data_IF_116966109888
#
_entry.id   IF_116966109888
#
_cell.length_a   1.000
_cell.length_b   1.000
_cell.length_c   1.000
_cell.angle_alpha   90.00
_cell.angle_beta   90.00
_cell.angle_gamma   90.00
#
_symmetry.space_group_name_H-M   'P 1'
#
loop_
_entity.id
_entity.type
_entity.pdbx_description
1 polymer ?
#
# COMPACT_ATOMS: atom_id res chain seq x y z
N UNK A 1 11.86 63.32 2.32
CA UNK A 1 10.39 63.06 2.97
C UNK A 1 10.21 64.04 1.88
N UNK A 2 9.15 64.03 1.03
CA UNK A 2 8.02 63.55 1.09
C UNK A 2 7.59 61.99 -0.28
N UNK A 3 6.36 61.78 0.85
CA UNK A 3 5.06 61.57 0.67
C UNK A 3 4.46 61.15 -0.50
N UNK A 4 3.77 60.55 -1.28
CA UNK A 4 2.64 59.66 -0.62
C UNK A 4 1.78 59.60 -1.38
N UNK A 5 0.72 58.57 -1.94
CA UNK A 5 -0.75 58.31 -1.79
C UNK A 5 -0.76 57.66 -3.82
N UNK A 6 -1.57 57.02 -3.93
CA UNK A 6 -1.98 56.47 -5.12
C UNK A 6 -2.49 54.76 -5.39
N UNK A 7 -3.26 54.85 -4.65
CA UNK A 7 -3.46 53.22 -4.77
C UNK A 7 -4.44 52.92 -5.76
N UNK A 8 -3.87 51.52 -6.72
CA UNK A 8 -4.85 51.54 -8.16
C UNK A 8 -4.63 49.92 -7.77
N UNK A 9 -5.50 49.06 -7.54
CA UNK A 9 -6.25 48.04 -7.57
C UNK A 9 -6.52 47.50 -9.02
N UNK A 10 -6.44 46.74 -9.96
CA UNK A 10 -7.02 46.20 -10.63
C UNK A 10 -7.91 44.80 -10.43
N UNK A 11 -8.69 44.94 -11.13
CA UNK A 11 -10.17 43.77 -10.62
C UNK A 11 -9.22 42.49 -10.58
N UNK A 12 -9.36 41.91 -9.89
CA UNK A 12 -9.59 39.80 -10.24
C UNK A 12 -10.04 39.54 -11.03
N UNK A 13 -9.03 38.89 -11.56
CA UNK A 13 -9.38 38.11 -13.19
C UNK A 13 -9.17 36.40 -12.61
N UNK A 14 -10.00 35.72 -12.39
CA UNK A 14 -10.04 34.28 -12.11
C UNK A 14 -9.69 33.33 -12.77
N UNK A 15 -9.04 33.67 -14.22
CA UNK A 15 -8.67 32.21 -15.09
C UNK A 15 -6.89 32.20 -15.03
N UNK A 16 -6.64 32.69 -14.34
CA UNK A 16 -5.24 32.60 -14.79
C UNK A 16 -4.27 31.29 -13.21
N UNK A 17 -3.79 30.46 -13.10
CA UNK A 17 -3.24 29.39 -12.40
C UNK A 17 -1.86 29.61 -12.56
N UNK A 18 -0.85 29.74 -11.58
CA UNK A 18 0.85 29.18 -11.64
C UNK A 18 1.03 28.31 -10.83
N UNK A 19 1.48 27.43 -11.75
CA UNK A 19 2.81 26.08 -10.88
C UNK A 19 3.87 27.06 -10.26
N UNK A 20 3.93 26.23 -9.05
CA UNK A 20 4.91 26.67 -8.15
C UNK A 20 6.50 26.51 -8.55
N UNK A 21 7.47 27.69 -7.91
CA UNK A 21 9.26 27.38 -8.14
C UNK A 21 9.59 26.92 -7.13
N UNK A 22 10.79 25.82 -7.93
CA UNK A 22 11.60 25.46 -6.69
C UNK A 22 12.64 26.11 -6.75
N UNK A 23 13.59 25.69 -5.25
CA UNK A 23 14.51 26.40 -5.31
C UNK A 23 15.32 25.79 -4.20
N UNK A 24 15.45 24.77 -3.72
CA UNK A 24 17.00 24.28 -3.02
C UNK A 24 17.81 25.50 -1.77
N UNK A 25 18.73 24.36 -1.02
CA UNK A 25 18.25 24.33 0.47
C UNK A 25 19.70 24.86 1.68
N UNK A 26 19.26 24.83 2.68
CA UNK A 26 20.41 24.48 3.73
C UNK A 26 20.88 23.90 4.31
N UNK A 27 21.93 22.59 4.32
CA UNK A 27 23.36 21.90 5.36
C UNK A 27 22.47 21.29 6.12
N UNK A 28 23.02 19.75 6.34
CA UNK A 28 22.97 18.85 7.44
C UNK A 28 24.52 19.50 8.65
N UNK A 29 23.89 19.02 9.68
CA UNK A 29 24.52 18.81 10.65
C UNK A 29 24.62 17.92 11.13
N UNK A 30 25.24 16.69 11.40
CA UNK A 30 25.29 15.00 12.16
C UNK A 30 25.72 15.56 13.50
N UNK A 31 24.82 14.99 14.18
CA UNK A 31 25.82 14.81 15.59
C UNK A 31 24.60 13.29 16.03
N UNK A 32 25.65 12.34 16.30
CA UNK A 32 25.48 11.50 17.23
C UNK A 32 25.47 11.50 18.43
N UNK A 33 24.50 11.20 19.27
CA UNK A 33 24.32 10.91 20.55
C UNK A 33 22.78 10.40 21.21
N UNK A 34 22.29 8.58 21.63
CA UNK A 34 21.89 8.93 22.98
C UNK A 34 20.24 8.16 23.24
N UNK A 35 19.90 7.27 22.65
CA UNK A 35 18.73 6.62 23.07
C UNK A 35 18.77 6.51 24.38
N UNK A 36 17.33 7.09 24.90
CA UNK A 36 16.78 7.02 26.23
C UNK A 36 16.09 8.45 26.64
N UNK A 37 14.70 8.32 26.51
CA UNK A 37 13.84 8.98 27.26
C UNK A 37 12.24 9.87 26.76
N UNK A 38 11.69 8.70 26.10
CA UNK A 38 10.59 8.75 25.26
C UNK A 38 9.00 8.31 26.26
N UNK A 39 9.07 7.76 27.28
CA UNK A 39 7.94 7.11 27.83
C UNK A 39 7.71 7.62 28.90
N UNK A 40 8.30 9.15 29.33
CA UNK A 40 7.07 10.04 29.58
C UNK A 40 6.31 10.84 29.44
N UNK A 41 6.41 11.45 28.38
CA UNK A 41 5.34 12.39 27.48
C UNK A 41 4.38 12.00 26.81
N UNK A 42 4.09 10.81 26.96
CA UNK A 42 2.10 10.04 26.49
C UNK A 42 1.47 10.00 27.98
N UNK A 43 2.12 9.76 29.11
CA UNK A 43 1.60 9.63 30.09
C UNK A 43 1.31 11.41 30.76
N UNK A 44 2.12 12.06 30.14
CA UNK A 44 1.42 13.87 30.81
C UNK A 44 0.47 14.75 29.55
N UNK A 45 0.37 14.37 28.49
CA UNK A 45 -0.96 14.86 27.75
C UNK A 45 -2.14 14.14 27.89
N UNK A 46 -2.10 12.40 28.52
CA UNK A 46 -2.99 11.96 29.37
C UNK A 46 -3.50 12.44 30.50
N UNK A 47 -3.08 13.28 31.46
CA UNK A 47 -3.44 14.09 32.41
C UNK A 47 -4.16 15.16 32.09
N UNK A 48 -3.80 16.05 31.22
CA UNK A 48 -4.49 17.39 30.37
C UNK A 48 -5.92 16.70 30.26
N UNK A 49 -5.59 16.01 29.34
CA UNK A 49 -7.59 15.41 29.06
C UNK A 49 -8.32 14.71 30.69
N UNK A 50 -7.87 14.54 31.79
CA UNK A 50 -8.34 13.92 32.95
C UNK A 50 -9.02 15.62 33.96
N UNK A 51 -8.53 16.73 33.19
CA UNK A 51 -8.98 18.05 33.69
C UNK A 51 -9.97 18.65 33.67
N UNK A 52 -10.48 18.41 32.25
CA UNK A 52 -12.03 19.13 31.31
C UNK A 52 -13.01 18.53 31.51
N UNK A 53 -13.48 16.88 32.07
CA UNK A 53 -14.02 15.89 32.03
C UNK A 53 -14.81 15.50 33.79
N UNK A 54 -15.01 16.87 34.64
CA UNK A 54 -15.31 17.14 35.54
C UNK A 54 -16.92 16.81 35.32
N UNK A 55 -17.78 14.86 34.90
CA UNK A 55 -19.05 14.77 35.25
C UNK A 55 -19.45 13.19 35.00
N UNK A 56 -19.07 13.05 33.81
CA UNK A 56 -19.10 11.83 32.68
C UNK A 56 -17.90 11.23 32.07
N UNK A 57 -16.95 11.90 31.46
CA UNK A 57 -16.43 11.88 30.75
C UNK A 57 -14.92 11.76 31.13
N UNK A 58 -14.16 11.28 32.25
CA UNK A 58 -12.99 10.53 32.01
C UNK A 58 -12.79 9.12 31.31
N UNK A 59 -13.84 8.41 31.17
CA UNK A 59 -14.08 7.61 30.70
C UNK A 59 -14.41 7.33 28.74
N UNK A 60 -14.75 8.57 28.51
CA UNK A 60 -15.18 8.77 27.29
C UNK A 60 -13.80 9.08 26.62
N UNK A 61 -12.85 9.94 27.21
CA UNK A 61 -11.34 10.84 26.70
C UNK A 61 -10.56 9.51 26.55
N UNK A 62 -10.68 8.72 27.35
CA UNK A 62 -10.36 7.89 27.69
C UNK A 62 -10.17 6.57 26.62
N UNK A 63 -11.01 6.31 26.14
CA UNK A 63 -11.76 5.17 24.70
C UNK A 63 -11.07 6.28 23.57
N UNK A 64 -11.62 7.35 23.38
CA UNK A 64 -11.42 8.56 22.44
C UNK A 64 -9.33 8.49 22.25
N UNK A 65 -9.10 8.83 23.31
CA UNK A 65 -7.02 8.43 22.95
C UNK A 65 -6.82 7.04 23.15
N UNK A 66 -7.39 6.34 23.21
CA UNK A 66 -7.03 5.05 22.89
C UNK A 66 -7.03 4.85 21.40
N UNK A 67 -8.24 4.51 20.75
CA UNK A 67 -8.88 4.49 19.54
C UNK A 67 -7.59 5.33 18.35
N UNK A 68 -7.78 6.75 18.71
CA UNK A 68 -7.07 7.27 18.37
C UNK A 68 -5.76 7.02 18.20
N UNK A 69 -4.86 6.67 18.92
CA UNK A 69 -3.60 5.83 19.73
C UNK A 69 -3.43 4.52 18.69
N UNK A 70 -4.07 3.76 18.64
CA UNK A 70 -4.48 2.80 17.70
C UNK A 70 -4.28 3.15 16.20
N UNK A 71 -5.44 3.68 15.84
CA UNK A 71 -5.39 4.67 14.52
C UNK A 71 -3.99 5.28 14.12
N UNK A 72 -3.58 5.87 14.37
CA UNK A 72 -1.98 6.49 14.37
C UNK A 72 -0.84 5.15 14.02
N UNK A 73 -1.18 4.67 15.08
CA UNK A 73 0.09 2.79 15.74
C UNK A 73 -0.27 2.28 13.97
N UNK A 74 -1.38 2.09 13.49
CA UNK A 74 -1.28 1.14 12.52
C UNK A 74 -1.00 2.12 11.23
N UNK A 75 -1.37 3.64 11.19
CA UNK A 75 -0.74 4.30 10.00
C UNK A 75 0.43 4.67 10.25
N UNK A 76 1.38 4.92 11.20
CA UNK A 76 2.92 4.48 11.18
C UNK A 76 3.59 2.92 10.94
N UNK A 77 2.87 1.91 11.19
CA UNK A 77 3.43 0.71 11.15
C UNK A 77 2.90 -0.06 10.21
N UNK A 78 2.20 0.71 9.04
CA UNK A 78 1.69 0.25 7.88
C UNK A 78 0.90 -0.79 7.63
N UNK A 79 0.10 -0.69 8.87
CA UNK A 79 -0.85 -1.60 9.32
C UNK A 79 -2.46 -1.35 8.49
N UNK A 80 -2.77 -2.15 7.76
CA UNK A 80 -4.37 -2.17 7.39
C UNK A 80 -5.42 -2.74 7.66
N UNK A 81 -4.82 -3.81 8.65
CA UNK A 81 -5.67 -4.92 9.35
C UNK A 81 -6.11 -4.26 10.52
N UNK A 82 -4.91 -3.97 11.59
CA UNK A 82 -4.97 -2.79 12.58
C UNK A 82 -6.13 -1.83 12.40
N UNK A 83 -6.29 -0.86 11.33
CA UNK A 83 -6.90 0.07 10.96
C UNK A 83 -8.57 -0.62 10.63
N UNK A 84 -8.72 -1.68 10.12
CA UNK A 84 -9.68 -2.73 10.14
C UNK A 84 -10.14 -3.03 10.98
N UNK A 85 -9.67 -3.39 11.90
CA UNK A 85 -10.44 -3.41 13.03
C UNK A 85 -11.00 -2.39 14.11
N UNK A 86 -10.68 -1.29 13.53
CA UNK A 86 -11.31 0.30 14.47
C UNK A 86 -12.81 0.44 13.85
N UNK A 87 -12.96 -0.48 12.16
CA UNK A 87 -14.08 0.32 11.83
C UNK A 87 -15.16 -0.93 12.33
N UNK A 88 -16.29 -0.81 12.65
CA UNK A 88 -17.28 -1.45 12.65
C UNK A 88 -18.42 -2.75 11.74
N UNK A 89 -18.09 -4.22 11.17
CA UNK A 89 -18.34 -5.07 10.50
C UNK A 89 -19.35 -4.59 9.82
N UNK A 90 -20.56 -4.22 9.81
CA UNK A 90 -21.17 -3.22 9.07
C UNK A 90 -21.19 -2.23 8.56
N UNK A 91 -20.01 -1.67 8.25
CA UNK A 91 -19.06 -0.70 7.37
C UNK A 91 -18.63 -1.58 6.21
N UNK A 92 -18.33 -3.04 6.60
CA UNK A 92 -17.82 -3.79 5.36
C UNK A 92 -18.65 -4.07 4.76
N UNK A 93 -19.79 -4.47 4.82
CA UNK A 93 -21.50 -4.44 4.42
C UNK A 93 -21.63 -3.54 3.09
N UNK A 94 -21.17 -2.12 3.03
CA UNK A 94 -21.27 -1.02 2.75
C UNK A 94 -19.94 -0.70 1.82
N UNK A 95 -19.23 -0.74 2.00
CA UNK A 95 -17.89 -1.08 1.31
C UNK A 95 -17.88 -2.20 0.07
N UNK A 96 -18.37 -3.61 0.19
CA UNK A 96 -19.00 -4.60 -0.68
C UNK A 96 -19.94 -3.97 -1.46
N UNK A 97 -21.16 -3.89 -0.91
CA UNK A 97 -21.99 -2.97 -1.91
C UNK A 97 -22.02 -1.58 -2.41
N UNK A 98 -21.05 -1.12 -2.24
CA UNK A 98 -20.47 0.14 -2.99
C UNK A 98 -19.45 0.12 -3.79
N UNK A 99 -18.32 -0.93 -3.83
CA UNK A 99 -17.53 -1.12 -4.58
C UNK A 99 -17.29 -2.19 -4.93
N UNK A 100 -17.40 -3.13 -4.71
CA UNK A 100 -17.71 -4.50 -4.97
C UNK A 100 -16.30 -5.36 -5.15
N UNK A 101 -15.72 -4.68 -3.57
CA UNK A 101 -14.83 -5.55 -2.97
C UNK A 101 -14.96 -6.01 -1.31
N UNK A 102 -14.28 -6.91 -1.40
CA UNK A 102 -14.20 -7.17 0.09
C UNK A 102 -13.65 -6.79 1.42
N UNK A 103 -13.48 -7.30 2.41
CA UNK A 103 -12.68 -6.50 3.29
C UNK A 103 -10.90 -6.74 3.36
N UNK A 104 -11.20 -7.69 2.92
CA UNK A 104 -9.31 -8.35 2.61
C UNK A 104 -8.65 -7.64 1.40
N UNK A 105 -9.97 -7.29 0.28
CA UNK A 105 -8.80 -6.10 -0.88
C UNK A 105 -8.54 -4.52 -0.30
N UNK A 106 -9.68 -4.16 0.83
CA UNK A 106 -9.75 -3.10 0.86
C UNK A 106 -8.47 -2.81 1.72
N UNK A 107 -8.58 -4.19 2.79
CA UNK A 107 -6.96 -3.68 3.33
C UNK A 107 -6.08 -3.55 2.77
N UNK A 108 -5.61 -4.52 1.71
CA UNK A 108 -4.35 -5.41 0.82
C UNK A 108 -4.16 -3.64 0.20
N UNK A 109 -5.55 -2.90 -0.13
CA UNK A 109 -5.03 -1.50 -1.01
C UNK A 109 -4.51 -0.64 0.33
N UNK A 110 -5.12 -0.78 1.65
CA UNK A 110 -4.52 0.38 2.30
C UNK A 110 -2.99 0.11 3.01
N UNK A 111 -3.03 -0.85 3.06
CA UNK A 111 -1.09 -2.01 3.49
C UNK A 111 -0.69 -0.74 2.04
N UNK A 112 -0.62 -0.94 0.99
CA UNK A 112 -0.41 -0.75 -0.46
C UNK A 112 -0.16 1.04 -0.15
N UNK A 113 -1.07 1.77 -0.36
CA UNK A 113 -1.17 3.34 0.37
C UNK A 113 -0.03 3.77 1.44
N UNK A 114 -0.60 3.03 2.56
CA UNK A 114 0.31 3.58 3.59
C UNK A 114 2.02 3.36 3.47
N UNK A 115 2.40 1.94 2.93
CA UNK A 115 3.36 1.99 2.57
C UNK A 115 4.45 3.04 1.38
N UNK A 116 3.26 3.18 0.33
CA UNK A 116 3.67 4.38 -0.42
C UNK A 116 4.11 5.99 0.12
N UNK A 117 3.03 6.23 1.33
CA UNK A 117 3.31 7.09 2.04
C UNK A 117 4.54 7.32 3.40
N UNK A 118 5.03 5.80 3.31
CA UNK A 118 6.04 5.89 4.29
C UNK A 118 6.98 5.68 3.71
N UNK A 119 7.41 5.17 2.39
CA UNK A 119 8.17 5.10 1.23
C UNK A 119 8.83 6.86 1.39
N UNK A 120 7.65 7.82 0.80
CA UNK A 120 7.78 9.32 0.06
C UNK A 120 8.53 10.12 1.56
N UNK A 121 8.25 9.45 2.82
CA UNK A 121 8.83 10.63 4.14
C UNK A 121 10.04 9.53 4.25
N UNK A 122 10.61 8.44 3.57
CA UNK A 122 12.19 7.73 3.73
C UNK A 122 11.86 6.58 5.06
N UNK A 123 10.57 5.91 5.40
CA UNK A 123 10.41 4.96 6.24
C UNK A 123 10.54 5.29 7.70
N UNK A 124 11.14 4.31 8.99
CA UNK A 124 10.71 4.15 9.96
C UNK A 124 10.03 5.83 10.85
N UNK A 125 8.59 5.40 10.09
CA UNK A 125 7.58 6.50 10.35
C UNK A 125 7.28 6.76 12.04
N UNK A 126 7.29 7.85 12.86
CA UNK A 126 6.65 8.36 13.50
C UNK A 126 5.45 9.84 13.71
N UNK A 127 5.06 9.69 14.81
CA UNK A 127 3.84 10.78 14.71
C UNK A 127 4.35 11.73 16.03
N UNK A 128 3.68 12.77 15.84
CA UNK A 128 3.48 13.59 17.12
C UNK A 128 2.06 14.31 16.65
N UNK A 129 0.98 14.31 17.81
CA UNK A 129 -0.21 15.07 18.62
C UNK A 129 0.02 15.94 18.61
N UNK A 130 -0.53 17.03 18.35
CA UNK A 130 -0.88 18.39 19.31
C UNK A 130 -2.12 18.23 19.08
N UNK A 131 -2.87 18.30 20.67
CA UNK A 131 -4.51 18.26 20.74
C UNK A 131 -4.64 20.32 21.10
N UNK A 132 -6.17 20.45 19.90
CA UNK A 132 -6.50 21.75 19.85
C UNK A 132 -7.48 22.13 20.68
N UNK A 133 -8.58 20.86 20.75
CA UNK A 133 -9.61 20.84 21.06
C UNK A 133 -9.97 19.62 21.32
N UNK A 134 -11.14 19.34 22.21
CA UNK A 134 -12.33 18.04 22.28
C UNK A 134 -13.46 18.34 22.15
N UNK A 135 -14.27 17.73 21.85
CA UNK A 135 -15.61 17.41 21.64
C UNK A 135 -16.11 16.73 21.88
N UNK A 136 -17.40 16.60 22.46
CA UNK A 136 -17.94 15.10 23.16
C UNK A 136 -19.67 15.31 23.02
N UNK A 137 -19.86 14.11 22.30
CA UNK A 137 -21.84 14.05 22.16
C UNK A 137 -22.29 12.87 22.04
N UNK A 138 -24.07 12.98 22.97
CA UNK A 138 -24.36 11.36 23.30
C UNK A 138 -25.75 11.68 22.80
N UNK A 139 -26.84 10.82 22.82
CA UNK A 139 -28.23 10.84 22.63
C UNK A 139 -28.36 11.60 20.84
N UNK A 140 -29.13 12.64 21.41
CA UNK A 140 -29.89 13.81 20.08
C UNK A 140 -28.74 15.11 20.67
N UNK A 141 -27.47 14.80 20.68
CA UNK A 141 -26.99 16.31 20.61
C UNK A 141 -26.79 16.50 19.86
N UNK A 142 -26.57 18.01 19.16
CA UNK A 142 -26.35 18.63 17.85
C UNK A 142 -24.87 18.62 17.65
N UNK A 143 -23.52 18.56 18.77
CA UNK A 143 -22.27 18.09 18.83
C UNK A 143 -22.14 16.67 17.32
N UNK A 144 -23.30 15.97 17.81
CA UNK A 144 -22.89 14.64 16.76
C UNK A 144 -23.73 14.88 15.91
N UNK A 145 -24.08 16.09 15.32
CA UNK A 145 -24.85 16.15 14.16
C UNK A 145 -23.53 16.15 12.57
N UNK A 146 -22.62 16.65 12.57
CA UNK A 146 -21.27 16.20 11.38
C UNK A 146 -21.02 15.46 11.67
N UNK A 147 -20.60 14.32 12.72
CA UNK A 147 -20.32 12.73 12.53
C UNK A 147 -21.79 12.23 12.10
N UNK A 148 -22.90 12.46 12.17
CA UNK A 148 -24.06 11.90 11.78
C UNK A 148 -23.90 11.79 10.39
N UNK A 149 -24.10 13.11 9.33
CA UNK A 149 -23.84 13.34 8.11
C UNK A 149 -22.91 12.56 7.54
N UNK A 150 -21.72 12.07 8.12
CA UNK A 150 -20.58 11.35 7.65
C UNK A 150 -21.26 9.91 7.58
N UNK A 151 -21.75 9.42 9.19
CA UNK A 151 -22.28 7.95 8.96
C UNK A 151 -22.91 7.50 9.01
N UNK A 152 -24.26 8.25 8.47
CA UNK A 152 -25.06 8.51 7.24
C UNK A 152 -25.37 7.92 5.93
N UNK A 153 -23.99 8.15 5.60
CA UNK A 153 -23.56 7.54 4.38
C UNK A 153 -22.95 6.30 4.23
N UNK A 154 -22.75 5.89 4.84
CA UNK A 154 -22.06 4.56 5.40
C UNK A 154 -23.65 3.67 6.12
N UNK A 155 -24.38 4.30 5.95
CA UNK A 155 -25.86 3.58 7.18
C UNK A 155 -25.79 3.20 8.41
N UNK A 156 -24.62 3.91 8.98
CA UNK A 156 -24.39 3.51 10.21
C UNK A 156 -25.56 4.37 11.53
N UNK A 157 -25.17 4.45 12.67
CA UNK A 157 -26.23 4.58 13.86
C UNK A 157 -25.06 5.34 14.95
N UNK A 158 -24.95 6.53 14.72
CA UNK A 158 -24.33 7.08 15.82
C UNK A 158 -25.00 7.81 17.08
N UNK A 159 -24.84 7.12 18.62
CA UNK A 159 -25.63 7.40 19.85
C UNK A 159 -24.40 8.08 20.97
N UNK A 160 -23.02 8.07 20.33
CA UNK A 160 -22.30 8.78 21.55
C UNK A 160 -21.04 9.06 20.48
N UNK A 161 -20.05 9.99 20.79
CA UNK A 161 -19.24 10.13 20.18
C UNK A 161 -18.21 10.96 21.05
N UNK A 162 -16.86 11.37 20.50
CA UNK A 162 -15.57 11.97 20.71
C UNK A 162 -15.27 12.11 20.10
N UNK A 163 -14.62 14.24 19.28
CA UNK A 163 -13.64 14.39 18.78
C UNK A 163 -12.43 14.83 19.17
N UNK A 164 -11.61 14.05 18.80
CA UNK A 164 -10.35 15.19 19.15
C UNK A 164 -9.99 16.15 18.18
N UNK A 165 -9.76 17.25 18.24
CA UNK A 165 -9.11 18.24 17.21
C UNK A 165 -7.47 18.27 17.49
N UNK A 166 -6.54 18.09 16.36
CA UNK A 166 -5.55 17.98 16.92
C UNK A 166 -4.24 18.19 15.53
N UNK A 167 -3.76 18.85 15.54
CA UNK A 167 -2.16 18.70 14.46
C UNK A 167 -0.95 17.40 15.14
N UNK A 168 -1.20 17.33 13.71
CA UNK A 168 -0.98 15.06 13.78
C UNK A 168 0.56 15.92 12.83
N UNK A 169 1.73 15.33 12.98
CA UNK A 169 2.99 15.78 12.53
C UNK A 169 3.70 14.33 12.21
N UNK A 170 3.23 13.30 11.35
CA UNK A 170 4.14 12.19 11.05
C UNK A 170 5.27 13.17 10.11
N UNK A 171 6.33 12.14 10.61
CA UNK A 171 8.08 12.44 10.21
C UNK A 171 8.73 10.95 9.82
N UNK A 172 8.80 10.87 8.90
CA UNK A 172 10.22 9.52 8.51
C UNK A 172 11.33 10.10 8.60
N UNK A 173 12.43 9.08 7.49
CA UNK A 173 14.00 8.95 7.94
C UNK A 173 13.76 10.77 7.05
N UNK A 174 13.73 11.26 6.07
CA UNK A 174 13.83 11.99 5.32
C UNK A 174 13.01 12.91 5.22
N UNK A 175 11.81 13.10 5.39
CA UNK A 175 10.97 14.43 5.64
C UNK A 175 9.78 14.11 6.46
N UNK A 176 9.14 15.01 6.80
CA UNK A 176 8.08 15.21 7.65
C UNK A 176 6.88 15.63 7.01
N UNK A 177 5.17 15.22 7.16
CA UNK A 177 4.23 16.26 6.83
C UNK A 177 3.29 16.47 8.11
N UNK A 178 2.78 17.64 8.27
CA UNK A 178 1.57 17.86 8.91
C UNK A 178 0.49 18.34 8.75
N UNK A 179 -0.74 17.72 9.05
CA UNK A 179 -2.04 18.71 8.90
C UNK A 179 -2.72 18.61 10.32
N UNK A 180 -3.75 19.46 10.10
CA UNK A 180 -5.21 19.51 11.06
C UNK A 180 -6.43 18.48 10.65
N UNK A 181 -6.00 17.47 12.03
CA UNK A 181 -7.46 16.24 11.77
C UNK A 181 -8.43 16.79 13.33
N UNK A 182 -9.90 16.38 12.76
CA UNK A 182 -11.15 16.30 13.56
C UNK A 182 -11.30 14.52 13.51
N UNK A 183 -10.33 14.24 14.49
CA UNK A 183 -9.95 12.80 14.77
C UNK A 183 -11.62 11.94 15.93
N UNK A 184 -12.38 11.87 14.98
CA UNK A 184 -14.14 11.26 16.05
C UNK A 184 -13.48 9.81 16.24
N UNK A 185 -14.26 9.53 17.92
CA UNK A 185 -14.44 8.02 18.01
C UNK A 185 -15.61 7.82 18.21
N UNK A 186 -16.73 6.96 18.03
CA UNK A 186 -17.81 6.85 17.59
C UNK A 186 -18.27 5.76 17.95
N UNK A 187 -19.71 5.39 19.05
CA UNK A 187 -20.23 4.04 19.54
C UNK A 187 -21.21 3.96 17.96
N UNK A 188 -20.56 2.57 17.90
CA UNK A 188 -21.95 1.97 16.69
C UNK A 188 -21.74 0.89 17.15
N UNK A 189 -23.53 0.33 16.87
CA UNK A 189 -24.10 -1.31 17.64
C UNK A 189 -22.92 -1.73 19.28
N UNK A 190 -22.75 -0.71 19.59
CA UNK A 190 -22.19 -1.02 21.50
C UNK A 190 -20.43 -0.96 21.31
N UNK A 191 -19.84 -1.29 19.91
CA UNK A 191 -18.20 -1.20 19.95
C UNK A 191 -17.86 0.23 19.39
N UNK A 192 -16.50 1.09 19.82
CA UNK A 192 -16.07 2.42 19.87
C UNK A 192 -15.28 1.85 18.41
N UNK A 193 -15.33 3.03 17.58
CA UNK A 193 -15.26 2.99 16.39
C UNK A 193 -14.62 4.05 16.12
N UNK A 194 -13.37 3.85 14.97
CA UNK A 194 -12.77 5.13 14.14
C UNK A 194 -13.48 6.12 13.11
N UNK A 195 -14.18 6.99 12.93
CA UNK A 195 -14.69 7.86 11.80
C UNK A 195 -13.45 8.03 10.62
N UNK A 196 -12.58 7.73 11.20
CA UNK A 196 -11.11 8.58 10.36
C UNK A 196 -10.82 7.32 9.59
N UNK A 197 -11.04 6.38 10.19
CA UNK A 197 -10.65 4.97 9.21
C UNK A 197 -11.24 4.21 8.73
N UNK A 198 -12.87 4.67 8.87
CA UNK A 198 -14.01 4.39 8.02
C UNK A 198 -14.10 5.30 6.55
N UNK A 199 -13.59 6.43 6.68
CA UNK A 199 -12.93 7.95 6.25
C UNK A 199 -12.06 7.23 5.27
N UNK A 200 -10.87 7.01 5.63
CA UNK A 200 -9.69 6.11 4.79
C UNK A 200 -9.99 5.07 3.91
N UNK A 201 -10.73 4.14 4.15
CA UNK A 201 -11.21 3.02 3.93
C UNK A 201 -12.19 3.38 2.62
N UNK A 202 -13.33 4.65 2.71
CA UNK A 202 -14.22 5.27 1.80
C UNK A 202 -13.52 5.56 0.98
N UNK A 203 -12.73 6.96 1.04
CA UNK A 203 -11.88 7.47 0.44
C UNK A 203 -10.64 6.62 -1.05
N UNK A 204 -10.08 5.46 0.26
CA UNK A 204 -9.24 4.93 -0.83
C UNK A 204 -9.86 3.22 -1.99
N UNK A 205 -11.13 3.10 -1.20
CA UNK A 205 -12.40 2.40 -2.20
C UNK A 205 -12.58 2.81 -3.41
N UNK A 206 -12.93 4.39 -3.07
CA UNK A 206 -13.03 5.28 -4.68
C UNK A 206 -11.97 5.61 -5.04
N UNK A 207 -10.93 5.68 -4.95
CA UNK A 207 -9.82 5.51 -5.33
C UNK A 207 -8.69 4.28 -6.64
N UNK A 208 -8.23 4.96 -7.27
CA UNK A 208 -7.17 3.60 -8.65
C UNK A 208 -6.86 2.70 -7.52
N UNK A 209 -6.11 2.97 -6.17
CA UNK A 209 -5.95 1.97 -5.57
C UNK A 209 -6.42 0.61 -5.38
N UNK A 210 -7.91 0.85 -5.22
CA UNK A 210 -8.83 0.33 -4.73
C UNK A 210 -9.11 -0.93 -6.60
N UNK A 211 -8.58 -0.50 -7.91
CA UNK A 211 -8.47 -1.15 -8.75
C UNK A 211 -7.06 -2.08 -8.49
N UNK A 212 -5.90 -1.64 -8.38
CA UNK A 212 -5.31 -2.78 -7.71
C UNK A 212 -5.46 -3.47 -6.99
N UNK A 213 -6.21 -3.68 -5.63
CA UNK A 213 -6.31 -4.01 -4.14
C UNK A 213 -6.65 -5.41 -4.61
N UNK A 214 -7.32 -6.04 -5.34
CA UNK A 214 -7.72 -7.44 -5.61
C UNK A 214 -6.18 -7.89 -6.18
N UNK A 215 -5.61 -7.69 -7.07
CA UNK A 215 -4.75 -8.20 -7.82
C UNK A 215 -3.54 -8.11 -6.81
N UNK A 216 -2.96 -7.00 -5.63
CA UNK A 216 -2.43 -7.05 -4.92
C UNK A 216 -2.66 -7.77 -3.65
N UNK A 217 -3.63 -8.17 -3.31
CA UNK A 217 -3.73 -9.46 -2.59
C UNK A 217 -3.54 -10.86 -2.85
N UNK A 218 -4.36 -10.73 -4.44
CA UNK A 218 -3.55 -12.11 -4.61
C UNK A 218 -2.81 -12.51 -5.46
N UNK A 219 -1.58 -11.77 -6.03
CA UNK A 219 -0.59 -11.67 -7.11
C UNK A 219 0.53 -11.01 -6.32
N UNK A 220 0.30 -9.79 -5.34
CA UNK A 220 1.62 -9.21 -5.08
C UNK A 220 2.82 -9.91 -4.33
N UNK A 221 2.37 -10.94 -3.49
CA UNK A 221 3.63 -11.93 -3.28
C UNK A 221 4.23 -12.37 -3.78
N UNK A 222 3.47 -13.15 -4.94
CA UNK A 222 4.72 -13.63 -6.25
C UNK A 222 5.27 -13.05 -6.60
N UNK A 223 4.52 -11.67 -7.50
CA UNK A 223 5.32 -10.89 -8.08
C UNK A 223 6.21 -10.10 -7.40
N UNK A 224 6.22 -10.18 -6.12
CA UNK A 224 8.01 -9.51 -5.59
C UNK A 224 8.36 -10.39 -5.18
N UNK A 225 8.08 -12.17 -5.28
CA UNK A 225 9.29 -13.27 -5.22
C UNK A 225 9.61 -13.52 -6.59
N UNK A 226 9.16 -12.74 -7.81
CA UNK A 226 9.76 -13.07 -9.37
C UNK A 226 10.68 -11.92 -9.55
N UNK A 227 10.19 -10.99 -9.06
CA UNK A 227 11.36 -9.78 -9.22
C UNK A 227 12.81 -9.87 -8.42
N UNK A 228 12.34 -9.89 -6.98
CA UNK A 228 13.28 -10.03 -5.80
C UNK A 228 14.42 -11.70 -6.50
N UNK A 229 14.11 -12.67 -7.31
CA UNK A 229 14.44 -13.52 -7.64
C UNK A 229 15.46 -12.96 -9.51
N UNK A 230 14.46 -12.39 -9.91
CA UNK A 230 15.16 -12.10 -10.64
C UNK A 230 16.53 -11.12 -10.55
N UNK A 231 16.53 -9.87 -9.73
CA UNK A 231 17.57 -9.01 -9.77
C UNK A 231 18.65 -9.85 -8.68
N UNK A 232 18.25 -10.97 -8.19
CA UNK A 232 19.52 -11.56 -7.55
C UNK A 232 20.19 -12.89 -8.05
N UNK A 233 19.42 -12.94 -9.29
CA UNK A 233 19.70 -14.05 -10.53
C UNK A 233 19.32 -15.98 -9.79
N UNK A 234 18.39 -15.69 -8.54
CA UNK A 234 18.09 -16.60 -8.16
C UNK A 234 16.91 -17.47 -8.54
N UNK A 235 17.43 -18.29 -10.05
CA UNK A 235 16.29 -19.18 -10.44
C UNK A 235 16.33 -20.04 -9.89
N UNK A 236 16.48 -20.59 -8.68
CA UNK A 236 15.99 -21.37 -7.42
C UNK A 236 14.87 -20.70 -6.72
N UNK A 237 14.77 -19.78 -6.84
CA UNK A 237 13.16 -19.51 -6.05
C UNK A 237 12.81 -19.07 -6.78
N UNK A 238 12.58 -18.95 -7.72
CA UNK A 238 11.99 -18.45 -8.96
C UNK A 238 11.35 -19.77 -9.69
N UNK A 239 11.77 -21.16 -9.40
CA UNK A 239 11.48 -22.11 -10.11
C UNK A 239 10.20 -22.64 -8.84
N UNK A 240 10.33 -22.02 -7.71
CA UNK A 240 8.95 -22.52 -6.86
C UNK A 240 7.85 -21.92 -7.50
N UNK A 241 7.86 -20.71 -8.62
CA UNK A 241 6.66 -19.52 -8.85
C UNK A 241 6.29 -20.94 -10.23
N UNK A 242 6.24 -21.86 -10.57
CA UNK A 242 6.32 -22.60 -11.56
C UNK A 242 5.76 -24.34 -11.31
N UNK A 243 4.99 -24.91 -11.91
CA UNK A 243 3.91 -26.05 -11.29
C UNK A 243 5.20 -27.10 -11.85
N UNK A 244 5.39 -27.78 -10.71
CA UNK A 244 6.34 -29.02 -10.67
C UNK A 244 6.28 -30.03 -11.81
N UNK A 245 4.81 -30.25 -13.01
CA UNK A 245 4.87 -30.79 -14.04
C UNK A 245 5.33 -30.10 -14.96
N UNK A 246 5.53 -28.79 -15.31
CA UNK A 246 6.68 -28.16 -16.20
C UNK A 246 7.71 -28.82 -16.33
N UNK A 247 8.47 -29.26 -15.46
CA UNK A 247 9.45 -29.86 -15.63
C UNK A 247 9.57 -31.43 -16.39
N UNK A 248 8.16 -31.98 -16.45
CA UNK A 248 7.99 -33.07 -17.26
C UNK A 248 8.63 -32.39 -19.06
N UNK A 249 7.85 -31.34 -19.33
CA UNK A 249 8.17 -30.27 -20.74
C UNK A 249 9.66 -29.74 -21.16
N UNK A 250 10.00 -29.56 -19.91
CA UNK A 250 11.67 -29.11 -20.07
C UNK A 250 12.30 -30.42 -20.45
N UNK A 251 12.07 -31.35 -19.91
CA UNK A 251 13.24 -32.89 -19.96
C UNK A 251 12.34 -33.29 -21.20
N UNK A 252 11.39 -33.05 -21.78
CA UNK A 252 10.88 -33.76 -22.89
C UNK A 252 11.43 -33.09 -23.99
N UNK A 253 11.43 -31.57 -24.36
CA UNK A 253 11.75 -30.96 -25.31
C UNK A 253 13.05 -30.36 -25.33
N UNK A 254 13.73 -30.60 -24.24
CA UNK A 254 15.35 -30.40 -23.86
C UNK A 254 15.97 -31.28 -23.87
N UNK A 255 15.71 -32.60 -22.96
CA UNK A 255 16.58 -33.23 -22.32
C UNK A 255 17.25 -32.94 -21.07
N UNK A 256 16.64 -31.70 -20.52
CA UNK A 256 17.15 -30.59 -19.38
C UNK A 256 16.38 -31.28 -17.90
N UNK A 257 17.32 -31.06 -17.30
CA UNK A 257 17.10 -31.47 -15.40
C UNK A 257 16.55 -30.21 -14.77
N UNK A 258 15.39 -30.30 -14.02
CA UNK A 258 15.13 -28.76 -13.43
C UNK A 258 16.33 -27.86 -12.88
N UNK A 259 17.40 -28.99 -12.42
CA UNK A 259 18.70 -28.00 -11.81
C UNK A 259 19.89 -27.40 -12.63
N UNK A 260 19.86 -28.15 -14.39
CA UNK A 260 20.48 -27.75 -15.20
C UNK A 260 19.79 -26.37 -15.59
N UNK A 261 18.34 -26.18 -15.66
CA UNK A 261 17.32 -25.20 -16.17
C UNK A 261 18.14 -24.20 -15.23
N UNK A 262 17.84 -24.48 -13.68
CA UNK A 262 18.28 -22.73 -12.87
C UNK A 262 19.32 -22.40 -13.01
N UNK A 263 20.45 -23.70 -13.42
CA UNK A 263 21.89 -23.40 -13.59
C UNK A 263 21.93 -22.38 -14.99
N UNK A 264 21.08 -22.57 -16.18
CA UNK A 264 21.13 -22.07 -17.04
C UNK A 264 20.05 -20.32 -17.17
N UNK A 265 19.06 -20.72 -16.51
CA UNK A 265 18.59 -19.14 -16.01
C UNK A 265 18.95 -18.26 -15.24
N UNK A 266 20.08 -19.13 -14.21
CA UNK A 266 20.27 -18.29 -13.26
C UNK A 266 22.33 -17.58 -13.87
N UNK A 267 22.84 -17.53 -14.89
CA UNK A 267 23.88 -17.53 -15.73
C UNK A 267 23.15 -16.17 -16.78
N UNK A 268 22.01 -16.79 -17.39
CA UNK A 268 20.82 -15.88 -18.07
C UNK A 268 21.05 -14.27 -17.74
N UNK A 269 20.15 -14.87 -15.85
CA UNK A 269 20.09 -13.86 -15.45
C UNK A 269 21.24 -12.84 -14.99
N UNK A 270 22.61 -13.30 -14.35
CA UNK A 270 23.61 -12.44 -14.12
C UNK A 270 24.29 -11.71 -15.15
N UNK A 271 23.93 -12.26 -16.43
CA UNK A 271 24.29 -11.72 -17.93
C UNK A 271 23.26 -10.44 -18.08
N UNK A 272 22.06 -10.35 -17.58
CA UNK A 272 20.77 -9.35 -17.73
C UNK A 272 21.71 -8.07 -16.37
N UNK A 273 21.84 -8.64 -15.08
CA UNK A 273 21.56 -7.71 -14.24
C UNK A 273 22.97 -7.34 -14.44
N UNK A 274 24.01 -7.83 -14.82
CA UNK A 274 25.82 -6.99 -14.76
C UNK A 274 25.51 -5.99 -15.95
N UNK A 275 25.04 -6.56 -17.06
CA UNK A 275 24.78 -5.64 -18.08
C UNK A 275 23.70 -4.31 -18.26
N UNK A 276 22.72 -4.78 -17.00
CA UNK A 276 22.69 -3.23 -16.41
C UNK A 276 22.98 -2.62 -15.40
N UNK A 277 23.46 -2.90 -14.33
CA UNK A 277 24.04 -2.65 -13.12
C UNK A 277 25.50 -2.61 -12.96
N UNK A 278 26.30 -2.95 -13.36
CA UNK A 278 27.57 -3.19 -13.47
C UNK A 278 27.69 -4.25 -12.35
N UNK A 279 28.84 -4.81 -12.14
CA UNK A 279 29.55 -5.62 -10.98
C UNK A 279 29.34 -5.46 -9.60
N UNK A 280 29.61 -4.05 -8.86
CA UNK A 280 29.79 -3.55 -8.08
C UNK A 280 27.98 -3.19 -6.90
N UNK A 281 26.96 -3.31 -7.53
CA UNK A 281 25.81 -2.44 -7.61
C UNK A 281 24.91 -3.71 -6.49
N UNK A 282 24.10 -3.55 -5.67
CA UNK A 282 22.94 -4.09 -4.98
C UNK A 282 21.86 -3.74 -5.71
N UNK A 283 21.19 -3.71 -6.66
CA UNK A 283 19.86 -2.92 -6.94
C UNK A 283 18.87 -2.86 -5.41
N UNK A 284 18.69 -1.46 -5.76
CA UNK A 284 17.17 -1.07 -5.21
C UNK A 284 16.17 -1.50 -5.41
N UNK A 285 15.60 -2.22 -5.37
CA UNK A 285 14.39 -2.84 -6.09
C UNK A 285 12.88 -2.62 -5.55
N UNK A 286 12.12 -1.62 -6.16
CA UNK A 286 10.50 -1.62 -5.82
C UNK A 286 9.61 -1.99 -6.35
N UNK A 287 8.34 -2.87 -6.26
CA UNK A 287 7.48 -3.19 -7.36
C UNK A 287 6.21 -3.07 -6.59
N UNK A 288 5.71 -1.87 -7.61
CA UNK A 288 4.40 -1.44 -6.73
C UNK A 288 3.21 -2.60 -7.94
N UNK A 289 2.54 -3.02 -7.88
CA UNK A 289 1.29 -3.56 -8.51
C UNK A 289 0.23 -2.41 -8.65
N UNK A 290 -0.24 -2.17 -10.03
CA UNK A 290 -0.84 -1.14 -10.15
C UNK A 290 -2.31 -1.94 -10.87
N UNK A 291 -2.42 -2.89 -11.27
CA UNK A 291 -3.69 -3.41 -11.96
C UNK A 291 -3.53 -4.88 -12.59
N UNK A 292 -4.60 -5.25 -12.93
CA UNK A 292 -4.76 -6.47 -14.02
C UNK A 292 -5.71 -6.64 -14.47
N UNK A 293 -5.54 -7.22 -15.84
CA UNK A 293 -6.55 -7.66 -16.45
C UNK A 293 -6.86 -8.95 -16.63
N UNK A 294 -7.82 -9.38 -17.19
CA UNK A 294 -8.43 -10.89 -16.89
C UNK A 294 -8.00 -11.40 -18.21
N UNK A 295 -7.22 -11.89 -18.65
CA UNK A 295 -7.44 -12.45 -20.25
C UNK A 295 -7.93 -13.54 -20.99
N UNK A 296 -8.52 -12.47 -21.88
CA UNK A 296 -10.16 -13.57 -22.98
C UNK A 296 -10.10 -14.87 -23.37
N UNK A 297 -10.41 -15.68 -23.29
CA UNK A 297 -10.82 -16.57 -24.18
C UNK A 297 -9.89 -17.12 -25.15
N UNK A 298 -9.68 -16.50 -25.95
CA UNK A 298 -9.47 -16.57 -26.85
C UNK A 298 -7.47 -16.51 -27.42
N UNK A 299 -7.17 -15.47 -26.45
CA UNK A 299 -5.99 -15.62 -25.61
C UNK A 299 -5.52 -16.07 -24.56
N UNK A 300 -6.11 -16.99 -24.06
CA UNK A 300 -5.64 -17.86 -23.12
C UNK A 300 -5.74 -19.65 -23.73
N UNK A 301 -6.48 -19.49 -25.19
CA UNK A 301 -6.33 -20.41 -26.32
C UNK A 301 -5.08 -20.49 -26.70
N UNK A 302 -4.37 -19.71 -27.35
CA UNK A 302 -2.93 -19.09 -27.73
C UNK A 302 -2.34 -19.23 -26.51
N UNK A 303 -1.89 -19.04 -25.53
CA UNK A 303 -1.06 -19.21 -24.45
C UNK A 303 -1.16 -20.86 -23.88
N UNK A 304 -2.16 -21.42 -24.25
CA UNK A 304 -2.24 -23.02 -23.80
C UNK A 304 -1.84 -23.69 -25.25
N UNK A 305 -1.90 -22.92 -26.12
CA UNK A 305 -0.84 -23.81 -27.34
C UNK A 305 0.02 -24.95 -26.97
N UNK A 306 0.01 -26.05 -27.02
CA UNK A 306 0.98 -26.93 -26.89
C UNK A 306 0.87 -27.37 -25.69
N UNK A 307 0.53 -26.45 -24.21
CA UNK A 307 0.72 -27.02 -22.95
C UNK A 307 -0.25 -28.09 -22.90
N UNK A 308 -1.36 -28.17 -22.99
CA UNK A 308 -2.55 -28.86 -22.99
C UNK A 308 -2.10 -30.32 -22.92
N UNK A 309 -1.02 -31.18 -23.95
CA UNK A 309 -0.63 -32.35 -23.74
C UNK A 309 0.58 -32.80 -22.80
N UNK A 310 1.12 -31.75 -21.67
CA UNK A 310 1.57 -31.78 -20.94
C UNK A 310 0.54 -31.81 -19.52
N UNK A 311 -0.54 -31.27 -19.96
CA UNK A 311 -0.96 -31.23 -18.16
C UNK A 311 -1.30 -29.63 -17.80
N UNK A 312 -0.17 -28.95 -18.47
CA UNK A 312 0.12 -27.62 -17.50
C UNK A 312 -0.45 -26.46 -18.58
N UNK A 313 -1.77 -26.73 -19.08
CA UNK A 313 -2.51 -25.35 -19.79
C UNK A 313 -3.54 -25.10 -18.38
N UNK A 314 -3.53 -23.89 -18.54
CA UNK A 314 -4.31 -22.99 -17.59
C UNK A 314 -5.52 -22.82 -17.31
N UNK A 315 -6.50 -22.75 -16.65
CA UNK A 315 -7.80 -22.94 -16.90
C UNK A 315 -8.41 -21.31 -16.82
N UNK A 316 -6.90 -19.79 -16.51
CA UNK A 316 -7.34 -18.74 -16.44
C UNK A 316 -6.42 -18.15 -16.22
N UNK A 317 -6.11 -16.90 -16.70
CA UNK A 317 -4.64 -16.48 -17.07
C UNK A 317 -5.09 -14.71 -16.48
N UNK A 318 -4.11 -14.26 -15.97
CA UNK A 318 -4.64 -12.56 -15.55
C UNK A 318 -2.85 -11.67 -15.78
N UNK A 319 -2.75 -11.06 -17.09
CA UNK A 319 -2.13 -9.64 -16.64
C UNK A 319 -1.83 -8.60 -15.61
N UNK A 320 -1.19 -9.26 -14.72
CA UNK A 320 -1.19 -8.10 -13.53
C UNK A 320 -0.05 -6.62 -14.19
N UNK A 321 -0.70 -5.85 -13.93
CA UNK A 321 0.24 -4.85 -13.97
C UNK A 321 0.78 -4.51 -13.28
N UNK A 322 2.25 -3.91 -13.12
CA UNK A 322 3.22 -2.98 -12.11
C UNK A 322 4.41 -2.51 -12.76
N UNK A 323 4.30 -1.45 -11.48
CA UNK A 323 5.51 -0.16 -12.12
C UNK A 323 6.93 -1.01 -11.06
N UNK A 324 7.95 -1.48 -11.97
CA UNK A 324 9.33 -1.86 -11.22
C UNK A 324 10.07 -0.36 -11.20
N UNK A 325 10.57 -0.05 -10.26
CA UNK A 325 11.61 0.59 -9.59
C UNK A 325 13.09 -0.23 -9.73
N UNK A 326 13.75 -0.23 -10.39
CA UNK A 326 15.30 -0.24 -10.13
C UNK A 326 16.26 0.95 -10.21
N UNK A 327 16.61 1.19 -8.98
CA UNK A 327 17.11 2.27 -8.39
C UNK A 327 16.79 3.46 -9.10
N UNK A 328 17.00 4.71 -9.60
CA UNK A 328 16.94 5.75 -10.36
C UNK A 328 15.87 5.32 -11.66
N UNK A 329 15.57 4.12 -12.13
CA UNK A 329 14.93 3.43 -13.05
C UNK A 329 13.61 3.47 -12.98
N UNK A 330 12.51 3.84 -13.62
CA UNK A 330 10.53 3.32 -12.70
C UNK A 330 10.76 2.71 -14.74
N UNK A 331 9.67 1.51 -14.69
CA UNK A 331 9.70 1.00 -15.84
C UNK A 331 7.80 0.34 -15.91
N UNK A 332 6.83 0.81 -16.34
CA UNK A 332 5.59 0.43 -16.53
C UNK A 332 5.45 -1.06 -17.16
N UNK A 333 5.65 -2.79 -16.33
CA UNK A 333 5.22 -3.95 -17.10
C UNK A 333 4.21 -4.65 -16.72
N UNK A 334 4.14 -5.74 -17.22
CA UNK A 334 3.30 -6.71 -16.13
C UNK A 334 3.51 -8.58 -16.30
N UNK A 335 3.11 -9.00 -15.56
CA UNK A 335 3.65 -10.19 -15.51
C UNK A 335 1.93 -11.17 -15.73
N UNK A 336 2.26 -12.00 -17.00
CA UNK A 336 1.10 -12.79 -16.90
C UNK A 336 1.34 -14.29 -15.58
N UNK A 337 -0.06 -13.93 -15.32
CA UNK A 337 -0.22 -15.54 -13.99
C UNK A 337 -1.03 -16.42 -14.42
N UNK A 338 -0.93 -17.79 -14.20
CA UNK A 338 -2.07 -18.72 -15.05
C UNK A 338 -2.15 -19.80 -14.08
N UNK A 339 -3.49 -19.74 -14.21
CA UNK A 339 -3.85 -20.83 -13.51
C UNK A 339 -3.99 -22.43 -13.49
N UNK A 340 -3.40 -23.23 -12.94
CA UNK A 340 -3.58 -24.70 -13.75
C UNK A 340 -3.96 -25.18 -11.93
N UNK A 341 -5.09 -26.53 -12.42
CA UNK A 341 -5.30 -27.17 -11.39
C UNK A 341 -5.60 -26.23 -9.95
N UNK A 342 -6.43 -25.17 -10.53
CA UNK A 342 -7.03 -24.27 -9.27
C UNK A 342 -6.09 -23.32 -8.63
N UNK A 343 -4.28 -24.10 -8.82
CA UNK A 343 -3.55 -22.79 -8.41
C UNK A 343 -2.74 -21.78 -8.91
N UNK A 344 -2.61 -20.96 -8.76
CA UNK A 344 -1.69 -19.98 -9.62
C UNK A 344 0.02 -19.98 -9.59
N UNK A 345 0.72 -19.53 -11.06
CA UNK A 345 1.43 -19.72 -11.35
C UNK A 345 1.80 -18.57 -11.89
N UNK A 346 3.51 -18.36 -11.96
CA UNK A 346 3.65 -17.16 -12.67
C UNK A 346 4.39 -17.91 -14.19
N UNK A 347 3.40 -17.61 -15.61
CA UNK A 347 3.75 -18.01 -16.81
C UNK A 347 5.06 -17.36 -17.55
N UNK A 348 5.74 -16.04 -16.76
CA UNK A 348 7.09 -15.69 -17.44
C UNK A 348 7.96 -16.28 -16.71
N UNK A 349 7.79 -17.04 -15.74
CA UNK A 349 8.95 -17.60 -15.26
C UNK A 349 8.70 -19.35 -16.13
N UNK A 350 7.89 -19.62 -16.40
CA UNK A 350 7.75 -21.10 -17.27
C UNK A 350 8.55 -20.25 -18.63
N UNK A 351 8.60 -19.13 -18.99
CA UNK A 351 8.82 -18.72 -20.47
C UNK A 351 10.35 -18.53 -20.43
N UNK A 352 10.81 -17.89 -19.13
CA UNK A 352 12.32 -17.65 -18.91
C UNK A 352 13.22 -19.12 -18.79
N UNK A 353 12.21 -20.10 -17.83
CA UNK A 353 13.16 -21.14 -18.15
C UNK A 353 13.07 -21.91 -19.44
N UNK A 354 12.20 -21.87 -20.20
CA UNK A 354 12.55 -22.77 -21.39
C UNK A 354 13.21 -21.58 -22.69
N UNK A 355 13.21 -20.75 -22.26
CA UNK A 355 14.02 -19.61 -23.12
C UNK A 355 15.59 -19.84 -23.08
N UNK A 356 15.86 -20.10 -21.83
CA UNK A 356 17.43 -20.40 -20.97
C UNK A 356 17.62 -21.66 -21.55
N UNK A 357 16.78 -22.74 -21.89
CA UNK A 357 16.93 -24.16 -21.57
C UNK A 357 17.33 -24.50 -23.27
N UNK A 358 16.38 -23.36 -24.20
CA UNK A 358 16.68 -23.05 -26.03
C UNK A 358 18.22 -22.54 -26.37
N UNK A 359 18.19 -21.93 -25.28
CA UNK A 359 19.52 -20.64 -25.58
C UNK A 359 20.93 -21.83 -24.98
N UNK A 360 20.87 -22.83 -24.10
CA UNK A 360 21.54 -23.44 -23.57
C UNK A 360 21.98 -24.53 -24.95
N UNK A 361 20.68 -25.32 -25.30
CA UNK A 361 20.84 -26.13 -26.30
C UNK A 361 21.32 -25.83 -27.92
N UNK A 362 21.06 -24.68 -28.05
CA UNK A 362 22.16 -24.36 -29.69
C UNK A 362 23.45 -23.99 -28.87
N UNK A 363 23.72 -23.58 -27.68
CA UNK A 363 25.54 -23.53 -27.84
C UNK A 363 25.97 -24.83 -28.09
N UNK A 364 25.76 -25.65 -27.75
CA UNK A 364 26.24 -27.00 -27.79
C UNK A 364 26.14 -27.99 -29.52
N UNK A 365 25.52 -27.05 -30.58
CA UNK A 365 25.49 -27.38 -31.76
C UNK A 365 27.14 -26.63 -32.90
#
# INVERSE_FOLDING_TARGET
MPQGQGANVPPYDPTVNPVPPVGQPPKKKKKTGLIVALILIPILLILIVVGVIVGIGVNLGTKAAKNNAAYWNAHINCDGEALAELCPDSFWDYISDTYDLSEEDAVAAMNQYMQDYSDTLGGDLSYKMEQNGVTAGMGSSAQLDPVREDTDKFGLKVSTGVCIDATCTVTGADDSDSDDYSLWTVKIDGKWCSLSAMDDFDQLCGSDYAASAKYIAEFGDMVQTYWNAVVNADAATMSTLVPESWWELIDAEYGVSQSDAESYLTSMLEEMVSGSFGEDGTPELSVDVTGGTDVADEELSELNDGLETYGIAGDAAVDVSMTVKMNDESNDTYLTMTQIDGQWYVYDAMYSYATACYNASQSVG
#
